data_IF_329541085091
#
_entry.id   IF_329541085091
#
_cell.length_a   1.000
_cell.length_b   1.000
_cell.length_c   1.000
_cell.angle_alpha   90.00
_cell.angle_beta   90.00
_cell.angle_gamma   90.00
#
_symmetry.space_group_name_H-M   'P 1'
#
loop_
_entity.id
_entity.type
_entity.pdbx_description
1 polymer ?
#
# COMPACT_ATOMS: atom_id res chain seq x y z
N UNK A 1 -15.41 -12.23 -31.83
CA UNK A 1 -15.70 -12.08 -30.74
C UNK A 1 -15.32 -12.53 -29.48
N UNK A 2 -14.41 -12.34 -28.56
CA UNK A 2 -13.74 -12.35 -27.53
C UNK A 2 -14.09 -13.74 -26.97
N UNK A 3 -15.34 -13.49 -26.56
CA UNK A 3 -15.83 -14.31 -25.96
C UNK A 3 -16.20 -14.47 -24.22
N UNK A 4 -15.89 -13.36 -23.94
CA UNK A 4 -15.97 -12.66 -22.42
C UNK A 4 -16.86 -12.24 -22.43
N UNK A 5 -17.42 -12.68 -20.83
CA UNK A 5 -18.85 -12.06 -19.80
C UNK A 5 -18.45 -11.64 -18.83
N UNK A 6 -19.31 -10.32 -18.83
CA UNK A 6 -19.18 -9.41 -17.57
C UNK A 6 -19.50 -10.49 -16.37
N UNK A 7 -18.69 -10.19 -15.04
CA UNK A 7 -19.70 -10.41 -14.10
C UNK A 7 -20.24 -9.76 -13.02
N UNK A 8 -21.56 -9.93 -12.80
CA UNK A 8 -22.21 -8.80 -12.07
C UNK A 8 -22.09 -8.41 -10.88
N UNK A 9 -21.41 -9.52 -9.89
CA UNK A 9 -21.29 -9.42 -8.64
C UNK A 9 -19.69 -9.28 -8.28
N UNK A 10 -19.08 -8.57 -9.71
CA UNK A 10 -17.93 -8.38 -9.29
C UNK A 10 -17.46 -7.01 -10.01
N UNK A 11 -18.72 -6.49 -10.09
CA UNK A 11 -18.69 -4.89 -11.35
C UNK A 11 -19.80 -4.27 -10.51
N UNK A 12 -19.42 -2.89 -10.35
CA UNK A 12 -19.88 -1.93 -10.02
C UNK A 12 -19.58 -0.67 -10.54
N UNK A 13 -20.84 0.06 -10.64
CA UNK A 13 -21.04 1.28 -10.78
C UNK A 13 -20.63 2.21 -10.07
N UNK A 14 -20.04 3.71 -10.23
CA UNK A 14 -19.61 4.43 -9.42
C UNK A 14 -19.86 5.95 -10.03
N UNK A 15 -21.19 6.65 -9.58
CA UNK A 15 -21.36 7.56 -10.06
C UNK A 15 -20.87 8.99 -9.33
N UNK A 16 -20.32 9.86 -10.46
CA UNK A 16 -19.68 11.83 -9.55
C UNK A 16 -21.28 12.20 -8.91
N UNK A 17 -21.00 12.72 -7.43
CA UNK A 17 -21.67 13.64 -6.99
C UNK A 17 -22.59 14.39 -8.13
N UNK A 18 -22.19 14.93 -9.04
CA UNK A 18 -22.57 15.56 -10.08
C UNK A 18 -23.89 15.06 -11.16
N UNK A 19 -23.91 13.48 -10.96
CA UNK A 19 -25.32 12.83 -11.95
C UNK A 19 -25.91 12.70 -10.51
N UNK A 20 -26.78 13.55 -10.31
CA UNK A 20 -27.90 13.55 -9.45
C UNK A 20 -29.22 13.04 -10.52
N UNK A 21 -29.81 13.65 -11.10
CA UNK A 21 -30.51 13.46 -11.79
C UNK A 21 -31.47 11.72 -12.84
N UNK A 22 -30.09 12.19 -13.42
CA UNK A 22 -29.74 10.87 -14.43
C UNK A 22 -29.78 9.17 -13.88
N UNK A 23 -29.15 9.17 -12.50
CA UNK A 23 -28.59 8.16 -11.48
C UNK A 23 -28.95 7.44 -11.54
N UNK A 24 -30.69 7.14 -11.52
CA UNK A 24 -31.37 6.02 -11.02
C UNK A 24 -31.59 5.37 -12.78
N UNK A 25 -31.66 6.24 -13.70
CA UNK A 25 -31.93 5.73 -15.35
C UNK A 25 -30.17 4.97 -15.34
N UNK A 26 -29.52 5.71 -15.32
CA UNK A 26 -28.22 4.88 -15.52
C UNK A 26 -28.03 3.54 -14.94
N UNK A 27 -28.41 3.17 -13.70
CA UNK A 27 -28.45 2.13 -12.65
C UNK A 27 -29.58 1.26 -13.07
N UNK A 28 -30.67 1.51 -13.64
CA UNK A 28 -31.41 1.05 -14.37
C UNK A 28 -30.88 0.07 -15.77
N UNK A 29 -30.50 0.83 -16.26
CA UNK A 29 -30.20 0.19 -17.98
C UNK A 29 -28.88 -0.32 -17.72
N UNK A 30 -28.05 -0.11 -17.12
CA UNK A 30 -26.55 -0.99 -16.55
C UNK A 30 -26.65 -2.08 -15.70
N UNK A 31 -27.76 -2.35 -14.72
CA UNK A 31 -27.90 -3.89 -14.07
C UNK A 31 -27.26 -3.81 -13.16
N UNK A 32 -26.17 -2.95 -13.05
CA UNK A 32 -24.88 -3.26 -12.05
C UNK A 32 -25.36 -2.31 -10.45
N UNK A 33 -24.77 -2.61 -9.56
CA UNK A 33 -24.64 -2.23 -8.10
C UNK A 33 -23.89 -1.05 -8.08
N UNK A 34 -24.95 0.17 -7.55
CA UNK A 34 -23.58 1.08 -6.86
C UNK A 34 -22.47 1.07 -6.46
N UNK A 35 -21.27 1.35 -6.40
CA UNK A 35 -20.20 1.40 -5.19
C UNK A 35 -20.35 2.82 -5.03
N UNK A 36 -19.65 2.90 -4.02
CA UNK A 36 -18.76 4.36 -3.22
C UNK A 36 -17.05 4.38 -2.89
N UNK A 37 -16.71 5.45 -3.31
CA UNK A 37 -15.39 5.74 -2.92
C UNK A 37 -15.48 5.94 -1.66
N UNK A 38 -13.98 5.77 -0.54
CA UNK A 38 -13.28 4.94 -1.58
C UNK A 38 -13.56 3.38 -1.41
N UNK A 39 -12.89 2.86 -2.54
CA UNK A 39 -12.59 1.14 -2.86
C UNK A 39 -11.41 0.66 -3.09
N UNK A 40 -10.75 -0.19 -2.93
CA UNK A 40 -9.75 -1.04 -3.02
C UNK A 40 -9.89 -1.92 -4.40
N UNK A 41 -8.55 -1.24 -5.28
CA UNK A 41 -8.34 -1.47 -6.13
C UNK A 41 -6.93 -2.26 -6.48
N UNK A 42 -5.80 -3.19 -6.85
CA UNK A 42 -5.26 -3.34 -7.33
C UNK A 42 -3.97 -3.94 -5.33
N UNK A 43 -5.08 -3.70 -4.82
CA UNK A 43 -4.54 -3.83 -3.58
C UNK A 43 -4.21 -2.22 -2.72
N UNK A 44 -4.39 -0.79 -4.07
CA UNK A 44 -4.59 0.31 -3.22
C UNK A 44 -5.63 0.87 -3.19
N UNK A 45 -6.16 1.71 -2.40
CA UNK A 45 -7.12 2.80 -2.33
C UNK A 45 -7.39 3.97 -3.37
N UNK A 46 -8.67 3.20 -4.25
CA UNK A 46 -8.71 4.16 -4.78
C UNK A 46 -9.50 5.38 -4.32
N UNK A 47 -9.76 6.81 -4.45
CA UNK A 47 -9.78 7.74 -3.81
C UNK A 47 -10.04 8.71 -4.62
N UNK A 48 -11.14 9.68 -4.51
CA UNK A 48 -11.60 10.75 -5.16
C UNK A 48 -10.64 12.11 -4.84
N UNK A 49 -9.99 12.01 -3.81
CA UNK A 49 -9.27 13.12 -2.91
C UNK A 49 -8.02 12.81 -2.88
N UNK A 50 -6.76 13.67 -2.20
CA UNK A 50 -5.83 13.60 -1.70
C UNK A 50 -5.65 12.47 -0.80
N UNK A 51 -4.80 11.48 -1.23
CA UNK A 51 -4.11 10.61 0.10
C UNK A 51 -3.88 11.25 1.41
N UNK A 52 -4.59 10.83 2.53
CA UNK A 52 -4.03 11.26 3.42
C UNK A 52 -3.27 9.69 4.23
N UNK A 53 -2.65 10.13 5.65
CA UNK A 53 -1.86 9.27 5.95
C UNK A 53 -2.60 8.02 6.51
N UNK A 54 -3.79 8.04 7.12
CA UNK A 54 -4.66 7.18 7.52
C UNK A 54 -4.85 5.87 6.29
N UNK A 55 -5.06 6.43 4.85
CA UNK A 55 -4.90 5.78 3.37
C UNK A 55 -3.65 4.99 3.51
N UNK A 56 -2.60 5.32 3.93
CA UNK A 56 -1.24 4.80 3.97
C UNK A 56 -1.27 3.53 4.73
N UNK A 57 -1.90 3.15 5.97
CA UNK A 57 -1.95 2.49 6.83
C UNK A 57 -1.79 0.85 6.02
N UNK A 58 -2.56 0.43 5.22
CA UNK A 58 -2.33 -0.51 3.91
C UNK A 58 -0.96 -0.59 3.87
N UNK A 59 -0.21 0.59 3.44
CA UNK A 59 1.13 0.12 3.02
C UNK A 59 2.14 -0.41 4.42
N UNK A 60 2.00 0.37 5.18
CA UNK A 60 2.74 0.74 6.45
C UNK A 60 2.45 -0.82 7.19
N UNK A 61 1.42 -1.10 7.20
CA UNK A 61 1.14 -2.79 7.95
C UNK A 61 1.20 -3.90 7.07
N UNK A 62 2.19 -3.65 5.57
CA UNK A 62 2.55 -4.83 4.68
C UNK A 62 3.60 -4.56 4.95
N UNK A 63 4.76 -3.60 5.04
CA UNK A 63 6.25 -3.39 5.10
C UNK A 63 6.18 -3.73 6.79
N UNK A 64 5.65 -2.94 7.81
CA UNK A 64 5.39 -4.28 9.20
C UNK A 64 5.44 -5.93 8.95
N UNK A 65 5.02 -6.40 8.45
CA UNK A 65 4.79 -7.38 8.27
C UNK A 65 5.71 -8.32 7.66
N UNK A 66 6.03 -7.45 6.53
CA UNK A 66 7.33 -8.24 5.85
C UNK A 66 8.75 -8.25 7.03
N UNK A 67 8.58 -6.72 7.59
CA UNK A 67 9.70 -6.71 8.24
C UNK A 67 9.54 -8.07 9.76
N UNK A 68 8.48 -7.85 10.03
CA UNK A 68 8.28 -8.94 11.38
C UNK A 68 8.39 -10.43 11.01
N UNK A 69 8.13 -10.70 9.62
CA UNK A 69 8.59 -11.91 9.13
C UNK A 69 9.68 -12.26 8.57
N UNK A 70 11.03 -11.14 8.43
CA UNK A 70 12.01 -11.45 8.25
C UNK A 70 12.91 -11.66 9.56
N UNK A 71 12.43 -11.29 11.27
CA UNK A 71 13.31 -10.91 12.27
C UNK A 71 13.61 -12.19 12.60
N UNK A 72 13.67 -13.47 11.91
CA UNK A 72 13.67 -14.47 12.50
C UNK A 72 14.80 -15.19 11.81
N UNK A 73 15.03 -14.01 10.40
CA UNK A 73 16.10 -14.43 9.50
C UNK A 73 17.65 -14.04 10.19
N UNK A 74 18.69 -15.05 10.29
CA UNK A 74 19.86 -14.95 10.56
C UNK A 74 20.92 -14.30 9.65
N UNK A 75 20.76 -12.68 8.99
CA UNK A 75 21.50 -12.72 7.63
C UNK A 75 22.47 -11.70 8.39
N UNK A 76 23.19 -11.35 7.30
CA UNK A 76 24.33 -10.12 8.00
C UNK A 76 23.41 -8.81 7.21
N UNK A 77 24.02 -7.70 8.42
CA UNK A 77 23.37 -6.50 7.84
C UNK A 77 23.66 -6.36 6.15
N UNK A 78 24.45 -6.65 5.45
CA UNK A 78 24.44 -6.71 4.13
C UNK A 78 23.18 -7.69 3.18
N UNK A 79 22.98 -8.85 4.03
CA UNK A 79 21.88 -9.69 3.78
C UNK A 79 20.17 -8.78 4.02
N UNK A 80 20.78 -8.27 5.09
CA UNK A 80 19.30 -7.36 5.62
C UNK A 80 18.91 -6.30 4.32
N UNK A 81 20.14 -5.73 4.10
CA UNK A 81 19.74 -4.41 3.15
C UNK A 81 19.77 -4.57 1.70
N UNK A 82 20.06 -6.12 1.10
CA UNK A 82 20.16 -6.28 0.09
C UNK A 82 18.03 -6.53 0.20
N UNK A 83 17.46 -7.98 0.91
CA UNK A 83 16.43 -7.97 1.05
C UNK A 83 15.64 -6.75 0.98
N UNK A 84 15.69 -5.37 1.91
CA UNK A 84 15.19 -4.42 1.93
C UNK A 84 15.03 -3.72 0.43
N UNK A 85 16.47 -3.38 -0.19
CA UNK A 85 16.47 -2.95 -1.25
C UNK A 85 15.76 -3.71 -2.31
N UNK A 86 15.56 -4.81 -2.71
CA UNK A 86 14.61 -5.76 -3.59
C UNK A 86 13.31 -5.47 -3.10
N UNK A 87 12.80 -6.00 -2.14
CA UNK A 87 11.26 -6.22 -1.71
C UNK A 87 10.50 -4.94 -1.32
N UNK A 88 10.96 -4.21 -0.23
CA UNK A 88 10.88 -3.06 0.02
C UNK A 88 10.53 -2.22 -1.22
N UNK A 89 11.76 -2.11 -1.94
CA UNK A 89 11.46 -0.24 -3.11
C UNK A 89 10.62 -0.91 -3.87
N UNK A 90 10.44 -2.36 -4.54
CA UNK A 90 9.15 -2.81 -5.27
C UNK A 90 7.91 -1.94 -4.66
N UNK A 91 7.72 -2.48 -3.56
CA UNK A 91 6.32 -2.04 -2.68
C UNK A 91 5.94 -0.34 -2.87
N UNK A 92 6.93 -0.12 -2.41
CA UNK A 92 7.25 1.71 -2.32
C UNK A 92 6.80 1.96 -3.49
N UNK A 93 7.66 1.73 -4.53
CA UNK A 93 7.48 2.30 -5.95
C UNK A 93 6.07 1.94 -6.91
N UNK A 94 5.41 1.19 -6.21
CA UNK A 94 4.28 0.91 -7.05
C UNK A 94 3.31 2.04 -6.03
N UNK A 95 2.99 2.18 -4.78
CA UNK A 95 2.18 2.99 -4.36
C UNK A 95 3.00 4.69 -5.36
N UNK A 96 4.03 4.77 -5.41
CA UNK A 96 4.60 5.95 -5.33
C UNK A 96 4.43 6.70 -7.21
N UNK A 97 3.72 5.15 -7.68
CA UNK A 97 3.21 5.73 -9.22
C UNK A 97 2.35 5.59 -9.49
N UNK A 98 1.12 5.42 -8.18
CA UNK A 98 -0.08 5.84 -8.39
C UNK A 98 -0.49 7.39 -7.56
N UNK A 99 0.42 7.35 -6.50
CA UNK A 99 -0.03 8.55 -5.73
C UNK A 99 1.04 8.93 -5.06
N UNK A 100 0.91 10.47 -5.01
CA UNK A 100 2.07 11.77 -3.89
C UNK A 100 2.35 10.84 -2.42
N UNK A 101 3.11 10.64 -2.38
CA UNK A 101 3.44 9.91 -0.39
C UNK A 101 3.68 11.17 0.01
N UNK A 102 2.56 11.33 0.88
CA UNK A 102 3.66 12.58 2.16
C UNK A 102 4.68 11.74 2.84
N UNK A 103 5.14 13.03 3.04
CA UNK A 103 6.95 13.21 4.22
C UNK A 103 7.15 12.35 5.35
N UNK A 104 5.38 12.20 5.56
CA UNK A 104 4.96 12.25 7.06
C UNK A 104 5.10 10.53 6.97
N UNK A 105 4.51 10.00 5.96
CA UNK A 105 4.80 8.79 5.84
C UNK A 105 5.73 7.95 5.46
N UNK A 106 6.36 8.29 4.72
CA UNK A 106 7.85 8.26 4.33
C UNK A 106 9.01 7.95 5.34
N UNK A 107 8.67 8.88 6.26
CA UNK A 107 9.39 8.96 7.49
C UNK A 107 9.39 8.13 8.17
N UNK A 108 7.49 7.42 8.56
CA UNK A 108 7.17 6.38 9.20
C UNK A 108 7.88 5.22 8.76
N UNK A 109 8.09 4.70 7.30
CA UNK A 109 8.36 3.79 7.02
C UNK A 109 9.91 4.06 6.69
N UNK A 110 10.73 4.61 6.66
CA UNK A 110 11.85 4.92 7.03
C UNK A 110 12.68 4.37 8.64
N UNK A 111 11.73 4.86 9.61
CA UNK A 111 12.23 4.78 11.22
C UNK A 111 11.67 3.20 10.66
N UNK A 112 10.73 2.64 10.74
CA UNK A 112 10.47 0.77 10.33
C UNK A 112 11.57 0.32 10.00
N UNK A 113 12.13 0.60 8.81
CA UNK A 113 12.97 0.58 8.33
C UNK A 113 14.50 0.37 9.09
N UNK A 114 14.92 1.86 9.88
CA UNK A 114 16.44 1.49 10.55
C UNK A 114 16.00 1.01 11.62
N UNK A 115 14.59 0.73 12.87
CA UNK A 115 14.65 -0.19 13.91
C UNK A 115 15.07 -1.51 13.35
N UNK A 116 14.71 -2.31 12.16
CA UNK A 116 15.01 -3.69 11.85
C UNK A 116 16.30 -3.71 11.23
N UNK A 117 17.25 -2.70 10.60
CA UNK A 117 18.62 -3.26 10.31
C UNK A 117 19.14 -2.55 11.52
N UNK A 118 19.10 -1.82 12.94
CA UNK A 118 19.63 -2.02 14.11
C UNK A 118 19.18 -3.26 14.74
N UNK A 119 18.30 -3.63 14.90
CA UNK A 119 17.56 -4.77 15.77
C UNK A 119 18.66 -5.49 15.64
N UNK A 120 19.68 -5.92 14.90
CA UNK A 120 21.09 -6.80 14.77
C UNK A 120 21.80 -6.17 15.23
N UNK A 121 22.46 -5.47 15.55
CA UNK A 121 23.40 -4.93 16.04
C UNK A 121 24.04 -4.33 17.51
N UNK A 122 22.92 -5.41 18.54
CA UNK A 122 23.26 -5.12 20.00
C UNK A 122 24.21 -6.10 20.03
N UNK A 123 25.38 -6.52 19.31
CA UNK A 123 25.93 -7.29 19.88
C UNK A 123 27.83 -7.45 19.02
N UNK A 124 27.71 -5.94 18.62
CA UNK A 124 29.22 -5.66 18.25
C UNK A 124 29.37 -4.85 19.52
N UNK A 125 30.53 -5.05 20.57
CA UNK A 125 31.10 -3.74 21.59
C UNK A 125 31.37 -2.61 21.48
N UNK A 126 30.36 -2.10 22.09
CA UNK A 126 30.87 -0.31 22.45
C UNK A 126 31.87 -0.54 22.76
N UNK A 127 33.40 0.10 21.77
CA UNK A 127 34.47 0.09 22.20
C UNK A 127 34.95 1.42 22.83
N UNK A 128 34.70 1.70 24.37
CA UNK A 128 35.06 2.67 24.67
C UNK A 128 36.41 2.81 24.41
N UNK A 129 36.49 3.84 23.99
CA UNK A 129 38.21 4.35 23.73
C UNK A 129 38.03 5.13 25.17
N UNK A 130 39.06 4.89 26.16
CA UNK A 130 39.57 5.68 27.29
C UNK A 130 40.66 6.51 26.68
#
# INVERSE_FOLDING_TARGET
>A
MSGLHVNPSKSTIILSKAVQRDRQGILDLMGFQEGFLPIKYLGVPLIASRLTVADCQPLIDRITSRLAGWNHLTLSLAGHTQLLKSVLSSLHMYWASVFILSKAVIKVIEGKIRAFLWKGSSGIGYAKVS
#
